data_IF_234209813770
#
_entry.id   IF_234209813770
#
_cell.length_a   1.000
_cell.length_b   1.000
_cell.length_c   1.000
_cell.angle_alpha   90.00
_cell.angle_beta   90.00
_cell.angle_gamma   90.00
#
_symmetry.space_group_name_H-M   'P 1'
#
loop_
_entity.id
_entity.type
_entity.pdbx_description
1 polymer ?
2 non-polymer ?
3 non-polymer ?
4 water ?
#
# COMPACT_ATOMS: atom_id res chain seq x y z
N UNK A 4 -0.58 29.32 11.02
CA UNK A 4 0.21 28.08 10.67
C UNK A 4 -0.28 27.53 9.33
N UNK A 5 0.56 27.54 8.28
CA UNK A 5 0.14 27.05 6.96
C UNK A 5 -0.04 25.53 7.00
N UNK A 6 -1.04 25.01 6.28
CA UNK A 6 -1.27 23.55 6.15
C UNK A 6 -0.14 22.96 5.31
N UNK A 7 0.32 21.74 5.66
CA UNK A 7 1.40 21.13 4.91
C UNK A 7 0.98 20.75 3.49
N UNK A 8 1.96 20.78 2.58
CA UNK A 8 1.84 20.31 1.18
C UNK A 8 2.40 18.88 1.08
N UNK A 9 3.22 18.49 2.05
CA UNK A 9 3.89 17.16 2.08
C UNK A 9 4.15 16.72 3.52
N UNK A 10 4.06 15.41 3.77
CA UNK A 10 4.34 14.80 5.10
C UNK A 10 5.30 13.63 4.85
N UNK A 11 5.95 13.16 5.92
CA UNK A 11 6.75 11.92 5.86
C UNK A 11 6.04 10.89 6.70
N UNK A 12 6.08 9.69 6.19
CA UNK A 12 5.39 8.51 6.76
C UNK A 12 6.45 7.43 6.93
N UNK A 13 6.52 6.91 8.15
CA UNK A 13 7.29 5.70 8.49
C UNK A 13 6.35 4.50 8.43
N UNK A 14 6.77 3.50 7.67
CA UNK A 14 6.16 2.15 7.62
C UNK A 14 7.15 1.15 8.18
N UNK A 15 6.74 0.44 9.22
CA UNK A 15 7.49 -0.69 9.78
C UNK A 15 6.73 -1.98 9.66
N UNK A 16 7.42 -3.06 9.33
CA UNK A 16 6.86 -4.41 9.37
C UNK A 16 7.87 -5.32 10.09
N UNK A 17 7.37 -6.02 11.11
CA UNK A 17 8.19 -6.98 11.88
C UNK A 17 7.35 -8.19 12.28
N UNK A 18 7.79 -9.37 11.84
CA UNK A 18 7.33 -10.66 12.36
C UNK A 18 8.22 -10.94 13.59
N UNK A 19 7.65 -10.79 14.78
CA UNK A 19 8.34 -10.82 16.10
C UNK A 19 8.61 -12.25 16.55
N UNK A 20 8.14 -13.26 15.80
CA UNK A 20 8.38 -14.69 16.11
C UNK A 20 7.90 -15.07 17.50
N UNK A 21 6.80 -14.45 17.94
CA UNK A 21 6.11 -14.75 19.22
C UNK A 21 7.06 -14.56 20.41
N UNK A 22 8.04 -13.67 20.27
CA UNK A 22 9.03 -13.36 21.34
C UNK A 22 8.93 -11.89 21.69
N UNK A 23 9.08 -11.53 22.98
CA UNK A 23 9.18 -10.14 23.37
C UNK A 23 10.33 -9.44 22.63
N UNK A 24 10.20 -8.13 22.35
CA UNK A 24 11.28 -7.40 21.71
C UNK A 24 12.39 -7.13 22.72
N UNK A 25 13.59 -6.74 22.26
CA UNK A 25 14.67 -6.36 23.17
C UNK A 25 14.39 -4.95 23.67
N UNK A 26 15.22 -4.46 24.61
CA UNK A 26 14.90 -3.21 25.33
C UNK A 26 15.04 -2.00 24.40
N UNK A 27 15.86 -2.06 23.35
CA UNK A 27 16.10 -0.93 22.41
C UNK A 27 15.74 -1.35 20.99
N UNK A 28 14.75 -0.69 20.34
CA UNK A 28 14.33 -0.97 18.94
C UNK A 28 14.39 0.34 18.13
N UNK A 29 15.09 1.35 18.63
CA UNK A 29 15.15 2.71 18.04
C UNK A 29 15.72 2.69 16.60
N UNK A 30 16.66 1.78 16.32
CA UNK A 30 17.27 1.57 14.98
C UNK A 30 16.16 1.39 13.93
N UNK A 31 15.08 0.71 14.29
CA UNK A 31 13.93 0.47 13.38
C UNK A 31 13.34 1.81 12.95
N UNK A 32 12.97 2.65 13.90
CA UNK A 32 12.26 3.92 13.65
C UNK A 32 13.21 4.96 13.07
N UNK A 33 14.52 4.75 13.18
CA UNK A 33 15.57 5.63 12.60
C UNK A 33 16.00 5.12 11.22
N UNK A 34 15.45 4.03 10.74
CA UNK A 34 15.80 3.50 9.39
C UNK A 34 17.32 3.27 9.29
N UNK A 35 17.90 2.62 10.30
CA UNK A 35 19.34 2.27 10.40
C UNK A 35 19.52 0.76 10.24
N UNK A 36 20.53 0.35 9.48
CA UNK A 36 20.88 -1.07 9.31
C UNK A 36 21.41 -1.25 7.91
N UNK A 37 20.78 -2.15 7.15
CA UNK A 37 21.15 -2.45 5.75
C UNK A 37 20.12 -1.85 4.80
N UNK A 38 20.49 -1.67 3.54
CA UNK A 38 19.61 -1.24 2.46
C UNK A 38 19.74 0.24 2.24
N UNK A 39 18.61 0.88 1.89
CA UNK A 39 18.53 2.35 1.71
C UNK A 39 18.15 2.96 3.05
N UNK A 40 19.15 3.49 3.77
CA UNK A 40 19.00 3.97 5.15
C UNK A 40 18.81 5.49 5.16
N UNK A 41 18.34 6.01 6.28
CA UNK A 41 18.06 7.44 6.47
C UNK A 41 19.34 8.12 6.96
N UNK A 42 19.60 9.32 6.44
CA UNK A 42 20.77 10.14 6.80
C UNK A 42 20.76 10.44 8.30
N UNK A 43 21.95 10.33 8.93
CA UNK A 43 22.12 10.57 10.39
C UNK A 43 21.60 11.95 10.78
N UNK A 44 21.74 12.93 9.88
CA UNK A 44 21.37 14.34 10.13
C UNK A 44 19.86 14.47 10.34
N UNK A 45 19.05 13.45 10.03
CA UNK A 45 17.57 13.48 10.18
C UNK A 45 17.10 12.81 11.48
N UNK A 46 18.01 12.24 12.27
CA UNK A 46 17.66 11.35 13.40
C UNK A 46 16.73 12.03 14.40
N UNK A 47 16.88 13.34 14.64
CA UNK A 47 16.02 14.01 15.66
C UNK A 47 14.70 14.49 15.06
N UNK A 48 14.53 14.37 13.74
CA UNK A 48 13.34 14.90 13.02
C UNK A 48 12.26 13.83 13.05
N UNK A 49 11.09 14.10 13.66
CA UNK A 49 10.03 13.10 13.70
C UNK A 49 9.40 12.99 12.32
N UNK A 50 9.01 11.79 11.94
CA UNK A 50 8.04 11.58 10.85
C UNK A 50 6.70 12.10 11.36
N UNK A 51 5.84 12.46 10.43
CA UNK A 51 4.48 12.97 10.72
C UNK A 51 3.64 11.83 11.24
N UNK A 52 3.76 10.66 10.62
CA UNK A 52 2.93 9.48 10.90
C UNK A 52 3.88 8.28 10.95
N UNK A 53 3.73 7.44 11.96
CA UNK A 53 4.39 6.12 12.08
C UNK A 53 3.33 5.02 12.00
N UNK A 54 3.48 4.10 11.06
CA UNK A 54 2.55 2.95 10.91
C UNK A 54 3.38 1.71 11.18
N UNK A 55 3.02 0.97 12.24
CA UNK A 55 3.81 -0.19 12.75
C UNK A 55 2.99 -1.48 12.59
N UNK A 56 3.38 -2.32 11.64
CA UNK A 56 2.74 -3.63 11.41
C UNK A 56 3.56 -4.70 12.07
N UNK A 57 2.93 -5.54 12.88
CA UNK A 57 3.59 -6.72 13.46
C UNK A 57 2.83 -7.99 13.09
N UNK A 58 3.56 -9.10 13.09
CA UNK A 58 3.02 -10.46 12.88
C UNK A 58 3.65 -11.35 13.95
N UNK A 59 2.94 -12.40 14.35
CA UNK A 59 3.41 -13.29 15.44
C UNK A 59 3.74 -12.40 16.65
N UNK A 60 2.91 -11.40 16.92
CA UNK A 60 3.11 -10.38 17.98
C UNK A 60 2.57 -10.97 19.27
N UNK A 61 3.41 -11.23 20.29
CA UNK A 61 2.96 -11.89 21.52
C UNK A 61 2.43 -10.89 22.54
N UNK A 62 2.57 -9.60 22.26
CA UNK A 62 2.31 -8.53 23.26
C UNK A 62 0.81 -8.17 23.29
N UNK A 63 0.33 -7.68 24.42
CA UNK A 63 -0.98 -6.98 24.49
C UNK A 63 -0.82 -5.66 23.72
N UNK A 64 -1.94 -5.10 23.27
CA UNK A 64 -1.93 -3.77 22.60
C UNK A 64 -1.30 -2.79 23.58
N UNK A 65 -1.63 -2.89 24.86
CA UNK A 65 -1.11 -1.93 25.86
C UNK A 65 0.41 -2.05 25.98
N UNK A 66 0.93 -3.28 26.08
CA UNK A 66 2.39 -3.51 26.20
C UNK A 66 3.11 -2.90 24.98
N UNK A 67 2.57 -3.13 23.77
CA UNK A 67 3.26 -2.70 22.51
C UNK A 67 3.18 -1.18 22.39
N UNK A 68 2.01 -0.60 22.65
CA UNK A 68 1.82 0.87 22.62
C UNK A 68 2.82 1.58 23.53
N UNK A 69 3.04 1.02 24.73
CA UNK A 69 4.00 1.50 25.75
C UNK A 69 5.40 1.56 25.14
N UNK A 70 5.87 0.44 24.57
CA UNK A 70 7.22 0.31 23.98
C UNK A 70 7.36 1.29 22.78
N UNK A 71 6.37 1.31 21.87
CA UNK A 71 6.40 2.23 20.70
C UNK A 71 6.48 3.69 21.15
N UNK A 72 5.57 4.16 22.00
CA UNK A 72 5.54 5.60 22.40
C UNK A 72 6.83 6.04 23.09
N UNK A 73 7.35 5.21 24.00
CA UNK A 73 8.62 5.46 24.75
C UNK A 73 9.78 5.56 23.77
N UNK A 74 9.83 4.66 22.79
CA UNK A 74 10.92 4.59 21.78
C UNK A 74 10.92 5.87 20.95
N UNK A 75 9.77 6.28 20.43
CA UNK A 75 9.65 7.54 19.66
C UNK A 75 9.99 8.75 20.56
N UNK A 76 9.57 8.73 21.82
CA UNK A 76 9.87 9.84 22.77
C UNK A 76 11.38 9.94 22.96
N UNK A 77 12.05 8.81 23.15
CA UNK A 77 13.51 8.80 23.39
C UNK A 77 14.22 9.40 22.17
N UNK A 78 13.76 9.05 20.96
CA UNK A 78 14.40 9.53 19.70
C UNK A 78 14.16 11.04 19.48
N UNK A 79 12.94 11.50 19.68
CA UNK A 79 12.44 12.78 19.09
C UNK A 79 12.06 13.76 20.19
N UNK A 80 11.88 13.29 21.42
CA UNK A 80 11.30 14.06 22.55
C UNK A 80 9.86 14.49 22.24
N UNK A 81 9.19 13.86 21.29
CA UNK A 81 7.74 14.12 21.00
C UNK A 81 6.92 12.97 21.58
N UNK A 82 5.82 13.29 22.27
CA UNK A 82 4.82 12.31 22.75
C UNK A 82 3.80 12.14 21.62
N UNK A 83 3.87 11.02 20.92
CA UNK A 83 2.97 10.72 19.78
C UNK A 83 1.57 10.37 20.28
N UNK A 84 0.57 10.75 19.51
CA UNK A 84 -0.86 10.41 19.73
C UNK A 84 -1.18 9.11 19.00
N UNK A 85 -2.04 8.31 19.60
CA UNK A 85 -2.50 7.05 18.97
C UNK A 85 -3.70 7.36 18.06
N UNK A 86 -3.57 7.12 16.75
CA UNK A 86 -4.65 7.34 15.75
C UNK A 86 -5.52 6.10 15.75
N UNK A 87 -4.90 4.92 15.75
CA UNK A 87 -5.61 3.65 15.63
C UNK A 87 -4.69 2.50 16.02
N UNK A 88 -5.30 1.45 16.53
CA UNK A 88 -4.66 0.14 16.77
C UNK A 88 -5.71 -0.93 16.48
N UNK A 89 -5.36 -1.92 15.68
CA UNK A 89 -6.27 -3.04 15.36
C UNK A 89 -5.45 -4.33 15.35
N UNK A 90 -5.96 -5.37 16.01
CA UNK A 90 -5.29 -6.69 16.13
C UNK A 90 -6.27 -7.77 15.69
N UNK A 91 -5.83 -8.60 14.73
CA UNK A 91 -6.47 -9.89 14.38
C UNK A 91 -5.48 -10.98 14.80
N UNK A 92 -5.84 -11.78 15.80
CA UNK A 92 -4.98 -12.86 16.32
C UNK A 92 -3.64 -12.24 16.75
N UNK A 93 -2.57 -12.49 16.01
CA UNK A 93 -1.21 -12.01 16.38
C UNK A 93 -0.72 -11.02 15.32
N UNK A 94 -1.63 -10.55 14.47
CA UNK A 94 -1.38 -9.53 13.42
C UNK A 94 -1.89 -8.18 13.91
N UNK A 95 -1.01 -7.19 13.95
CA UNK A 95 -1.37 -5.89 14.55
C UNK A 95 -0.87 -4.73 13.71
N UNK A 96 -1.66 -3.66 13.72
CA UNK A 96 -1.30 -2.37 13.10
C UNK A 96 -1.54 -1.28 14.14
N UNK A 97 -0.53 -0.44 14.32
CA UNK A 97 -0.54 0.77 15.18
C UNK A 97 -0.24 1.99 14.31
N UNK A 98 -1.07 3.03 14.40
CA UNK A 98 -0.84 4.32 13.71
C UNK A 98 -0.67 5.39 14.76
N UNK A 99 0.51 6.00 14.78
CA UNK A 99 0.88 7.11 15.69
C UNK A 99 1.12 8.34 14.83
N UNK A 100 0.82 9.51 15.37
CA UNK A 100 1.00 10.79 14.63
C UNK A 100 1.43 11.87 15.60
N UNK A 101 2.16 12.87 15.08
CA UNK A 101 2.55 14.10 15.83
C UNK A 101 1.31 14.67 16.50
N UNK A 102 1.42 15.22 17.74
CA UNK A 102 0.28 15.88 18.36
C UNK A 102 -0.33 17.03 17.52
N UNK A 103 0.49 17.75 16.78
CA UNK A 103 0.04 18.87 15.92
C UNK A 103 -0.93 18.35 14.84
N UNK A 104 -0.97 17.04 14.54
CA UNK A 104 -1.80 16.50 13.44
C UNK A 104 -3.17 16.02 13.93
N UNK A 105 -3.42 16.10 15.24
CA UNK A 105 -4.66 15.55 15.83
C UNK A 105 -5.90 16.07 15.07
N UNK A 106 -5.94 17.38 14.84
CA UNK A 106 -7.11 18.08 14.25
C UNK A 106 -7.06 18.04 12.72
N UNK A 107 -6.02 17.42 12.13
CA UNK A 107 -5.92 17.26 10.65
C UNK A 107 -6.45 15.86 10.28
N UNK A 108 -6.59 15.00 11.28
CA UNK A 108 -6.90 13.56 11.05
C UNK A 108 -8.37 13.30 11.43
N UNK A 109 -9.11 12.66 10.53
CA UNK A 109 -10.55 12.34 10.77
C UNK A 109 -10.89 11.09 9.96
N UNK A 110 -12.11 10.60 10.09
CA UNK A 110 -12.67 9.47 9.30
C UNK A 110 -11.77 8.23 9.47
N UNK A 111 -11.38 7.96 10.69
CA UNK A 111 -10.50 6.82 11.05
C UNK A 111 -11.32 5.55 10.95
N UNK A 112 -10.89 4.64 10.08
CA UNK A 112 -11.51 3.29 9.88
C UNK A 112 -10.47 2.22 10.22
N UNK A 113 -10.94 1.08 10.75
CA UNK A 113 -10.09 -0.12 11.01
C UNK A 113 -10.89 -1.31 10.52
N UNK A 114 -10.20 -2.30 9.98
CA UNK A 114 -10.84 -3.57 9.60
C UNK A 114 -9.79 -4.69 9.59
N UNK A 115 -10.28 -5.89 9.44
CA UNK A 115 -9.45 -7.10 9.29
C UNK A 115 -10.13 -8.03 8.31
N UNK A 116 -9.33 -8.85 7.64
CA UNK A 116 -9.78 -9.96 6.80
C UNK A 116 -9.05 -11.20 7.28
N UNK A 117 -9.78 -12.30 7.51
CA UNK A 117 -9.23 -13.63 7.81
C UNK A 117 -9.15 -14.40 6.49
N UNK A 118 -7.99 -14.93 6.13
CA UNK A 118 -7.84 -15.65 4.84
C UNK A 118 -7.94 -17.16 5.10
N UNK A 119 -8.47 -17.91 4.12
CA UNK A 119 -8.57 -19.38 4.18
C UNK A 119 -9.93 -19.88 4.70
N UNK A 120 -10.21 -21.18 4.52
CA UNK A 120 -11.50 -21.87 4.85
C UNK A 120 -11.21 -23.14 5.66
N UNK A 121 -11.72 -23.23 6.90
CA UNK A 121 -11.62 -24.40 7.81
C UNK A 121 -10.16 -24.66 8.22
N UNK A 122 -9.46 -25.61 7.57
CA UNK A 122 -7.99 -25.89 7.69
C UNK A 122 -7.21 -24.59 7.81
N UNK A 123 -7.36 -23.71 6.81
CA UNK A 123 -6.45 -22.58 6.48
C UNK A 123 -7.02 -21.26 7.07
N UNK A 124 -8.21 -21.29 7.70
CA UNK A 124 -8.75 -20.19 8.55
C UNK A 124 -8.36 -20.46 10.01
N UNK A 125 -7.45 -19.66 10.56
CA UNK A 125 -6.88 -19.91 11.90
C UNK A 125 -5.90 -18.84 12.33
N UNK A 126 -5.00 -18.41 11.44
CA UNK A 126 -4.02 -17.40 11.92
C UNK A 126 -3.49 -16.34 10.92
N UNK A 127 -3.78 -16.49 9.62
CA UNK A 127 -3.30 -15.59 8.54
C UNK A 127 -4.42 -14.62 8.14
N UNK A 128 -4.04 -13.44 7.63
CA UNK A 128 -5.00 -12.44 7.16
C UNK A 128 -4.35 -11.09 7.23
N UNK A 129 -5.16 -10.05 7.38
CA UNK A 129 -4.66 -8.67 7.34
C UNK A 129 -5.47 -7.82 8.29
N UNK A 130 -4.81 -6.79 8.75
CA UNK A 130 -5.49 -5.68 9.44
C UNK A 130 -5.20 -4.40 8.66
N UNK A 131 -6.07 -3.43 8.81
CA UNK A 131 -5.92 -2.16 8.11
C UNK A 131 -6.45 -0.98 8.88
N UNK A 132 -5.91 0.18 8.51
CA UNK A 132 -6.36 1.49 9.00
C UNK A 132 -6.47 2.42 7.79
N UNK A 133 -7.52 3.23 7.78
CA UNK A 133 -7.60 4.41 6.89
C UNK A 133 -7.97 5.66 7.68
N UNK A 134 -7.62 6.82 7.13
CA UNK A 134 -8.13 8.11 7.63
C UNK A 134 -7.88 9.20 6.61
N UNK A 135 -8.47 10.35 6.88
CA UNK A 135 -8.22 11.58 6.12
C UNK A 135 -7.15 12.35 6.88
N UNK A 136 -6.17 12.82 6.15
CA UNK A 136 -5.21 13.83 6.63
C UNK A 136 -5.52 15.07 5.81
N UNK A 137 -6.20 16.05 6.40
CA UNK A 137 -6.75 17.22 5.65
C UNK A 137 -7.49 16.71 4.41
N UNK A 138 -7.10 17.10 3.19
CA UNK A 138 -7.86 16.69 2.00
C UNK A 138 -7.36 15.41 1.37
N UNK A 139 -6.45 14.68 2.03
CA UNK A 139 -5.79 13.49 1.46
C UNK A 139 -6.23 12.23 2.21
N UNK A 140 -6.69 11.22 1.47
CA UNK A 140 -7.05 9.90 2.04
C UNK A 140 -5.80 9.01 2.10
N UNK A 141 -5.61 8.35 3.26
CA UNK A 141 -4.44 7.45 3.50
C UNK A 141 -4.97 6.09 3.95
N UNK A 142 -4.50 5.03 3.29
CA UNK A 142 -4.79 3.64 3.69
C UNK A 142 -3.52 2.87 4.00
N UNK A 143 -3.63 1.97 4.97
CA UNK A 143 -2.50 1.14 5.45
C UNK A 143 -3.01 -0.27 5.69
N UNK A 144 -2.34 -1.25 5.09
CA UNK A 144 -2.66 -2.68 5.24
C UNK A 144 -1.41 -3.42 5.73
N UNK A 145 -1.55 -4.14 6.84
CA UNK A 145 -0.56 -5.08 7.39
C UNK A 145 -1.09 -6.50 7.16
N UNK A 146 -0.47 -7.27 6.28
CA UNK A 146 -0.91 -8.66 6.01
C UNK A 146 0.17 -9.65 6.41
N UNK A 147 -0.25 -10.76 7.02
CA UNK A 147 0.55 -11.98 7.21
C UNK A 147 -0.02 -13.03 6.25
N UNK A 148 0.67 -13.31 5.15
CA UNK A 148 0.12 -14.22 4.14
C UNK A 148 0.60 -15.66 4.42
N UNK A 149 0.04 -16.61 3.68
CA UNK A 149 0.37 -18.05 3.79
C UNK A 149 1.89 -18.25 3.68
N UNK A 150 2.46 -19.11 4.54
CA UNK A 150 3.92 -19.43 4.58
C UNK A 150 4.23 -20.61 3.64
N UNK A 151 5.50 -20.78 3.35
CA UNK A 151 5.94 -21.97 2.61
C UNK A 151 6.29 -21.63 1.19
N UNK A 152 7.47 -22.06 0.76
CA UNK A 152 8.00 -21.83 -0.60
C UNK A 152 7.03 -22.30 -1.70
N UNK A 153 6.26 -23.35 -1.40
CA UNK A 153 5.38 -24.08 -2.37
C UNK A 153 4.04 -23.36 -2.57
N UNK A 154 3.74 -22.34 -1.75
CA UNK A 154 2.37 -21.75 -1.66
C UNK A 154 2.26 -20.34 -2.27
N UNK A 155 2.98 -20.01 -3.33
CA UNK A 155 2.93 -18.61 -3.84
C UNK A 155 1.53 -18.32 -4.40
N UNK A 156 0.89 -19.32 -5.00
CA UNK A 156 -0.50 -19.16 -5.49
C UNK A 156 -1.45 -18.80 -4.34
N UNK A 157 -1.35 -19.52 -3.22
CA UNK A 157 -2.15 -19.26 -1.99
C UNK A 157 -1.94 -17.82 -1.54
N UNK A 158 -0.69 -17.35 -1.54
CA UNK A 158 -0.38 -15.96 -1.13
C UNK A 158 -1.13 -15.00 -2.07
N UNK A 159 -1.14 -15.28 -3.37
CA UNK A 159 -1.79 -14.38 -4.34
C UNK A 159 -3.31 -14.39 -4.09
N UNK A 160 -3.86 -15.53 -3.70
CA UNK A 160 -5.29 -15.65 -3.34
C UNK A 160 -5.57 -14.88 -2.07
N UNK A 161 -4.68 -14.97 -1.08
CA UNK A 161 -4.84 -14.25 0.22
C UNK A 161 -4.89 -12.74 -0.09
N UNK A 162 -3.93 -12.24 -0.87
CA UNK A 162 -3.90 -10.85 -1.38
C UNK A 162 -5.24 -10.45 -2.01
N UNK A 163 -5.76 -11.26 -2.93
CA UNK A 163 -7.03 -10.91 -3.63
C UNK A 163 -8.16 -10.83 -2.60
N UNK A 164 -8.20 -11.77 -1.65
CA UNK A 164 -9.29 -11.77 -0.62
C UNK A 164 -9.18 -10.53 0.26
N UNK A 165 -7.97 -10.17 0.64
CA UNK A 165 -7.76 -8.97 1.50
C UNK A 165 -8.21 -7.70 0.74
N UNK A 166 -7.78 -7.60 -0.51
CA UNK A 166 -8.09 -6.49 -1.45
C UNK A 166 -9.60 -6.29 -1.54
N UNK A 167 -10.32 -7.39 -1.81
CA UNK A 167 -11.78 -7.40 -2.03
C UNK A 167 -12.55 -7.09 -0.76
N UNK A 168 -12.13 -7.63 0.39
CA UNK A 168 -13.03 -7.71 1.57
C UNK A 168 -12.63 -6.74 2.67
N UNK A 169 -11.45 -6.13 2.61
CA UNK A 169 -11.06 -5.12 3.62
C UNK A 169 -11.90 -3.85 3.40
N UNK A 170 -12.64 -3.44 4.43
CA UNK A 170 -13.64 -2.35 4.42
C UNK A 170 -13.03 -1.13 5.09
N UNK A 171 -12.28 -0.37 4.30
CA UNK A 171 -11.67 0.90 4.76
C UNK A 171 -12.14 1.99 3.82
N UNK A 172 -11.91 3.23 4.23
CA UNK A 172 -12.14 4.41 3.40
C UNK A 172 -13.62 4.69 3.25
N UNK A 173 -13.98 5.40 2.22
CA UNK A 173 -15.30 6.08 2.12
C UNK A 173 -16.27 5.03 1.58
N UNK A 174 -17.25 4.61 2.40
CA UNK A 174 -18.24 3.56 2.01
C UNK A 174 -19.12 4.04 0.85
N UNK A 175 -19.19 5.33 0.56
CA UNK A 175 -19.95 5.84 -0.63
C UNK A 175 -19.25 5.44 -1.93
N UNK A 176 -17.96 5.11 -1.87
CA UNK A 176 -17.18 4.62 -3.05
C UNK A 176 -17.47 3.15 -3.28
N UNK A 177 -18.77 2.80 -3.42
CA UNK A 177 -19.22 1.39 -3.34
C UNK A 177 -18.65 0.51 -4.46
N UNK A 178 -18.41 0.96 -5.71
CA UNK A 178 -17.81 0.09 -6.72
C UNK A 178 -16.31 -0.18 -6.53
N UNK A 179 -15.68 0.54 -5.60
CA UNK A 179 -14.20 0.59 -5.49
C UNK A 179 -13.74 -0.20 -4.27
N UNK A 180 -12.74 -1.05 -4.51
CA UNK A 180 -11.99 -1.73 -3.43
C UNK A 180 -10.89 -0.81 -2.90
N UNK A 181 -10.16 -1.27 -1.87
CA UNK A 181 -9.09 -0.44 -1.24
C UNK A 181 -8.03 -0.02 -2.27
N UNK A 182 -7.85 -0.68 -3.41
CA UNK A 182 -6.76 -0.29 -4.35
C UNK A 182 -7.16 0.98 -5.13
N UNK A 183 -8.37 1.49 -4.96
CA UNK A 183 -8.81 2.77 -5.56
C UNK A 183 -9.33 3.78 -4.53
N UNK A 184 -9.42 3.46 -3.24
CA UNK A 184 -10.12 4.39 -2.31
C UNK A 184 -9.21 5.48 -1.71
N UNK A 185 -7.89 5.45 -1.93
CA UNK A 185 -6.94 6.30 -1.17
C UNK A 185 -5.99 7.04 -2.11
N UNK A 186 -5.71 8.30 -1.81
CA UNK A 186 -4.60 9.04 -2.46
C UNK A 186 -3.30 8.22 -2.35
N UNK A 187 -3.01 7.68 -1.18
CA UNK A 187 -1.82 6.81 -0.96
C UNK A 187 -2.27 5.56 -0.18
N UNK A 188 -1.93 4.40 -0.73
CA UNK A 188 -2.17 3.09 -0.09
C UNK A 188 -0.82 2.44 0.14
N UNK A 189 -0.53 2.13 1.40
CA UNK A 189 0.68 1.40 1.80
C UNK A 189 0.26 0.00 2.21
N UNK A 190 0.88 -1.00 1.57
CA UNK A 190 0.61 -2.43 1.88
C UNK A 190 1.94 -3.10 2.22
N UNK A 191 1.99 -3.64 3.42
CA UNK A 191 3.23 -4.19 4.02
C UNK A 191 2.83 -5.43 4.82
N UNK A 192 3.86 -6.14 5.25
CA UNK A 192 3.77 -7.21 6.25
C UNK A 192 4.74 -8.35 5.98
N UNK A 193 4.43 -9.50 6.59
CA UNK A 193 5.09 -10.77 6.26
C UNK A 193 4.31 -11.36 5.09
N UNK A 194 4.69 -10.97 3.89
CA UNK A 194 3.99 -11.43 2.68
C UNK A 194 4.47 -12.84 2.35
N UNK A 195 5.59 -13.27 2.90
CA UNK A 195 5.99 -14.70 2.94
C UNK A 195 6.38 -15.22 1.56
N UNK A 196 6.63 -14.34 0.58
CA UNK A 196 7.16 -14.81 -0.73
C UNK A 196 8.64 -15.16 -0.52
N UNK A 197 9.10 -16.19 -1.23
CA UNK A 197 10.41 -16.81 -0.98
C UNK A 197 11.30 -16.70 -2.21
N UNK A 198 12.60 -16.90 -1.96
CA UNK A 198 13.62 -17.04 -3.03
C UNK A 198 13.49 -18.50 -3.51
N UNK A 199 12.96 -18.66 -4.72
CA UNK A 199 12.61 -19.97 -5.31
C UNK A 199 13.83 -20.53 -6.03
N UNK A 200 14.73 -21.17 -5.29
CA UNK A 200 15.90 -21.87 -5.84
C UNK A 200 15.89 -23.27 -5.25
N UNK A 201 16.62 -24.24 -5.86
CA UNK A 201 16.68 -25.60 -5.33
C UNK A 201 17.24 -25.53 -3.91
N UNK A 202 16.75 -26.42 -3.04
CA UNK A 202 17.08 -26.43 -1.58
C UNK A 202 18.55 -26.83 -1.36
N UNK A 203 19.17 -27.50 -2.34
CA UNK A 203 20.61 -27.88 -2.28
C UNK A 203 21.50 -26.68 -2.66
N UNK A 204 20.92 -25.59 -3.15
CA UNK A 204 21.64 -24.30 -3.34
C UNK A 204 21.70 -23.47 -2.02
N UNK A 205 21.27 -23.99 -0.87
CA UNK A 205 21.15 -23.16 0.35
C UNK A 205 22.49 -22.51 0.68
N UNK A 206 23.58 -23.28 0.70
CA UNK A 206 24.90 -22.74 1.16
C UNK A 206 25.36 -21.70 0.13
N UNK A 207 25.11 -21.91 -1.15
CA UNK A 207 25.44 -20.94 -2.20
C UNK A 207 24.67 -19.64 -1.98
N UNK A 208 23.38 -19.74 -1.66
CA UNK A 208 22.54 -18.55 -1.36
C UNK A 208 23.18 -17.78 -0.18
N UNK A 209 23.56 -18.49 0.87
CA UNK A 209 24.16 -17.83 2.08
C UNK A 209 25.47 -17.10 1.72
N UNK A 210 26.31 -17.72 0.89
CA UNK A 210 27.61 -17.13 0.46
C UNK A 210 27.35 -15.92 -0.45
N UNK A 211 26.31 -15.96 -1.29
CA UNK A 211 25.89 -14.77 -2.08
C UNK A 211 25.46 -13.64 -1.12
N UNK A 212 24.71 -13.94 -0.07
CA UNK A 212 24.26 -12.92 0.93
C UNK A 212 25.48 -12.30 1.63
N UNK A 213 26.42 -13.12 2.07
CA UNK A 213 27.64 -12.62 2.77
C UNK A 213 28.44 -11.70 1.83
N UNK A 214 28.37 -11.86 0.51
CA UNK A 214 29.07 -11.00 -0.46
C UNK A 214 28.21 -9.79 -0.83
N UNK A 215 27.01 -9.67 -0.27
CA UNK A 215 26.03 -8.60 -0.60
C UNK A 215 25.74 -8.60 -2.09
N UNK A 216 25.67 -9.78 -2.69
CA UNK A 216 25.36 -9.93 -4.14
C UNK A 216 23.95 -10.49 -4.21
N UNK A 217 22.97 -9.60 -4.23
CA UNK A 217 21.54 -9.97 -4.10
C UNK A 217 20.89 -10.19 -5.46
N UNK A 218 21.57 -9.86 -6.57
CA UNK A 218 20.94 -9.72 -7.90
C UNK A 218 20.40 -11.08 -8.35
N UNK A 219 21.24 -12.11 -8.26
CA UNK A 219 20.89 -13.49 -8.67
C UNK A 219 19.80 -14.01 -7.73
N UNK A 220 19.76 -13.54 -6.48
CA UNK A 220 18.69 -14.00 -5.55
C UNK A 220 17.36 -13.30 -5.90
N UNK A 221 17.37 -11.96 -6.07
CA UNK A 221 16.15 -11.17 -6.36
C UNK A 221 15.49 -11.65 -7.66
N UNK A 222 16.27 -12.16 -8.63
CA UNK A 222 15.71 -12.68 -9.91
C UNK A 222 14.84 -13.90 -9.66
N UNK A 223 14.92 -14.54 -8.48
CA UNK A 223 14.10 -15.72 -8.10
C UNK A 223 13.15 -15.41 -6.93
N UNK A 224 13.10 -14.14 -6.49
CA UNK A 224 12.12 -13.69 -5.47
C UNK A 224 10.70 -13.87 -6.04
N UNK A 225 9.85 -14.60 -5.33
CA UNK A 225 8.50 -14.92 -5.85
C UNK A 225 7.66 -13.65 -5.95
N UNK A 226 7.83 -12.68 -5.05
CA UNK A 226 6.97 -11.48 -5.12
C UNK A 226 7.31 -10.71 -6.41
N UNK A 227 8.58 -10.53 -6.69
CA UNK A 227 9.00 -9.81 -7.92
C UNK A 227 8.53 -10.59 -9.14
N UNK A 228 8.74 -11.90 -9.18
CA UNK A 228 8.38 -12.71 -10.39
C UNK A 228 6.85 -12.74 -10.53
N UNK A 229 6.10 -12.92 -9.45
CA UNK A 229 4.62 -12.93 -9.54
C UNK A 229 4.11 -11.55 -10.00
N UNK A 230 4.69 -10.47 -9.45
CA UNK A 230 4.38 -9.07 -9.83
C UNK A 230 4.67 -8.87 -11.32
N UNK A 231 5.80 -9.38 -11.82
CA UNK A 231 6.22 -9.15 -13.23
C UNK A 231 5.27 -9.89 -14.19
N UNK A 232 4.61 -10.96 -13.73
CA UNK A 232 3.59 -11.70 -14.54
C UNK A 232 2.17 -11.27 -14.18
N UNK A 233 2.01 -10.17 -13.44
CA UNK A 233 0.71 -9.54 -13.13
C UNK A 233 -0.17 -10.55 -12.42
N UNK A 234 0.39 -11.31 -11.50
CA UNK A 234 -0.38 -12.32 -10.73
C UNK A 234 -0.79 -11.73 -9.39
N UNK A 235 -0.15 -10.65 -8.95
CA UNK A 235 -0.39 -10.07 -7.61
C UNK A 235 0.12 -8.63 -7.64
N UNK A 236 -0.41 -7.80 -6.74
CA UNK A 236 0.02 -6.39 -6.52
C UNK A 236 0.09 -5.60 -7.83
N UNK A 237 -0.82 -5.84 -8.78
CA UNK A 237 -0.89 -5.07 -10.04
C UNK A 237 -1.04 -3.58 -9.69
N UNK A 238 -0.17 -2.79 -10.28
CA UNK A 238 -0.15 -1.30 -10.25
C UNK A 238 0.41 -0.81 -8.92
N UNK A 239 1.03 -1.69 -8.12
CA UNK A 239 1.76 -1.29 -6.88
C UNK A 239 3.24 -1.10 -7.22
N UNK A 240 3.93 -0.31 -6.39
CA UNK A 240 5.38 -0.04 -6.50
C UNK A 240 6.10 -0.66 -5.30
N UNK A 241 7.38 -0.98 -5.46
CA UNK A 241 8.25 -1.38 -4.34
C UNK A 241 9.58 -0.75 -4.67
N UNK A 242 10.24 -0.20 -3.65
CA UNK A 242 11.62 0.34 -3.77
C UNK A 242 12.57 -0.83 -4.02
N UNK A 243 13.68 -0.58 -4.73
CA UNK A 243 14.72 -1.59 -4.96
C UNK A 243 15.18 -2.17 -3.63
N UNK A 244 15.32 -3.49 -3.57
CA UNK A 244 15.82 -4.19 -2.36
C UNK A 244 17.36 -4.23 -2.39
N UNK A 245 17.99 -3.65 -1.38
CA UNK A 245 19.48 -3.56 -1.26
C UNK A 245 19.93 -4.03 0.12
N UNK A 246 19.07 -4.75 0.83
CA UNK A 246 19.38 -5.34 2.17
C UNK A 246 19.30 -6.86 2.07
N UNK A 247 19.96 -7.58 2.98
CA UNK A 247 19.97 -9.06 2.98
C UNK A 247 18.57 -9.59 3.26
N UNK A 248 18.25 -10.82 2.80
CA UNK A 248 17.00 -11.50 3.18
C UNK A 248 16.76 -11.39 4.69
N UNK A 249 15.51 -11.14 5.09
CA UNK A 249 15.16 -10.82 6.49
C UNK A 249 14.67 -12.06 7.22
N UNK A 250 14.74 -13.23 6.55
CA UNK A 250 14.24 -14.53 7.04
C UNK A 250 15.08 -15.62 6.40
N UNK A 251 15.35 -16.76 7.06
CA UNK A 251 15.02 -17.08 8.42
C UNK A 251 16.32 -17.12 9.22
N UNK A 252 16.41 -16.30 10.27
CA UNK A 252 17.63 -16.22 11.08
C UNK A 252 17.50 -17.04 12.36
N UNK A 253 18.64 -17.54 12.83
CA UNK A 253 18.82 -18.04 14.22
C UNK A 253 18.62 -16.84 15.15
N UNK A 254 17.86 -17.00 16.24
CA UNK A 254 17.63 -15.90 17.22
C UNK A 254 18.93 -15.53 17.95
N UNK A 255 19.05 -14.26 18.34
CA UNK A 255 20.07 -13.67 19.26
C UNK A 255 21.39 -13.43 18.50
N UNK A 256 21.43 -13.67 17.19
CA UNK A 256 22.53 -13.23 16.30
C UNK A 256 21.91 -12.85 14.95
N UNK A 257 22.65 -12.24 14.04
CA UNK A 257 22.26 -12.16 12.60
C UNK A 257 23.31 -12.86 11.75
N UNK A 258 24.16 -13.67 12.37
CA UNK A 258 25.33 -14.24 11.66
C UNK A 258 24.93 -15.54 10.97
N UNK A 259 23.76 -16.08 11.30
CA UNK A 259 23.35 -17.42 10.80
C UNK A 259 21.90 -17.42 10.32
N UNK A 260 21.70 -17.94 9.11
CA UNK A 260 20.38 -18.32 8.55
C UNK A 260 20.09 -19.76 8.93
N UNK A 261 18.95 -19.99 9.56
CA UNK A 261 18.40 -21.31 9.91
C UNK A 261 17.45 -21.75 8.79
N UNK A 262 17.97 -22.47 7.81
CA UNK A 262 17.17 -22.86 6.61
C UNK A 262 16.76 -24.33 6.52
N UNK A 263 17.41 -25.20 7.32
CA UNK A 263 17.27 -26.68 7.24
C UNK A 263 15.87 -27.09 7.71
N UNK A 264 15.30 -28.15 7.10
CA UNK A 264 13.98 -28.67 7.50
C UNK A 264 14.08 -29.30 8.90
N UNK A 265 13.05 -29.05 9.71
CA UNK A 265 12.96 -29.44 11.14
C UNK A 265 11.51 -29.87 11.39
N UNK A 266 11.26 -30.70 12.39
CA UNK A 266 9.85 -30.97 12.80
C UNK A 266 9.12 -29.63 12.95
N UNK A 267 9.74 -28.67 13.64
CA UNK A 267 9.13 -27.35 13.95
C UNK A 267 8.78 -26.59 12.65
N UNK A 268 9.36 -26.90 11.48
CA UNK A 268 8.98 -26.25 10.20
C UNK A 268 8.00 -27.10 9.38
N UNK A 269 7.44 -28.19 9.94
CA UNK A 269 6.69 -29.16 9.13
C UNK A 269 7.57 -29.80 8.08
N UNK A 270 8.85 -29.97 8.40
CA UNK A 270 9.85 -30.59 7.49
C UNK A 270 9.96 -29.80 6.16
N UNK A 271 9.81 -28.47 6.24
CA UNK A 271 9.98 -27.53 5.12
C UNK A 271 11.32 -26.82 5.26
N UNK A 272 12.04 -26.62 4.15
CA UNK A 272 13.24 -25.75 4.11
C UNK A 272 12.73 -24.31 4.10
N UNK A 273 13.44 -23.45 4.83
CA UNK A 273 13.23 -21.98 4.79
C UNK A 273 14.49 -21.36 4.21
N UNK A 274 14.71 -21.50 2.90
CA UNK A 274 15.82 -20.78 2.22
C UNK A 274 15.69 -19.28 2.51
N UNK A 275 16.81 -18.55 2.71
CA UNK A 275 16.81 -17.14 3.00
C UNK A 275 15.94 -16.42 1.98
N UNK A 276 15.05 -15.59 2.49
CA UNK A 276 13.98 -14.96 1.66
C UNK A 276 13.67 -13.55 2.16
N UNK A 277 13.20 -12.73 1.24
CA UNK A 277 12.63 -11.39 1.58
C UNK A 277 11.12 -11.52 1.87
N UNK A 278 10.80 -12.10 3.02
CA UNK A 278 9.41 -12.31 3.46
C UNK A 278 8.71 -10.98 3.72
N UNK A 279 9.49 -10.01 4.18
CA UNK A 279 9.00 -8.84 4.92
C UNK A 279 9.14 -7.60 4.05
N UNK A 280 8.02 -7.03 3.62
CA UNK A 280 8.01 -6.12 2.45
C UNK A 280 7.08 -4.93 2.67
N UNK A 281 7.37 -3.84 1.97
CA UNK A 281 6.54 -2.61 1.92
C UNK A 281 6.32 -2.22 0.47
N UNK A 282 5.07 -2.17 0.04
CA UNK A 282 4.67 -1.70 -1.29
C UNK A 282 3.68 -0.56 -1.14
N UNK A 283 3.50 0.20 -2.22
CA UNK A 283 2.52 1.30 -2.21
C UNK A 283 1.88 1.49 -3.58
N UNK A 284 0.73 2.14 -3.54
CA UNK A 284 -0.02 2.55 -4.73
C UNK A 284 -0.65 3.91 -4.40
N UNK A 285 -0.24 4.90 -5.15
CA UNK A 285 -0.73 6.29 -5.06
C UNK A 285 -1.47 6.63 -6.35
N UNK A 286 -2.45 7.51 -6.24
CA UNK A 286 -3.17 8.06 -7.40
C UNK A 286 -2.17 8.70 -8.36
N UNK A 287 -2.48 8.67 -9.66
CA UNK A 287 -1.57 9.21 -10.65
C UNK A 287 -1.17 10.67 -10.35
N UNK A 288 0.12 10.98 -10.52
CA UNK A 288 0.70 12.35 -10.51
C UNK A 288 0.54 12.98 -9.13
N UNK A 289 0.48 12.16 -8.09
CA UNK A 289 0.64 12.67 -6.71
C UNK A 289 2.09 12.39 -6.32
N UNK A 290 2.69 13.32 -5.60
CA UNK A 290 4.07 13.18 -5.10
C UNK A 290 4.13 12.01 -4.11
N UNK A 291 4.97 11.04 -4.40
CA UNK A 291 5.30 9.97 -3.42
C UNK A 291 6.74 9.56 -3.71
N UNK A 292 7.63 9.71 -2.75
CA UNK A 292 9.05 9.32 -2.90
C UNK A 292 9.45 8.44 -1.72
N UNK A 293 9.95 7.26 -1.99
CA UNK A 293 10.55 6.39 -0.95
C UNK A 293 11.92 6.96 -0.58
N UNK A 294 12.08 7.32 0.69
CA UNK A 294 13.33 7.92 1.26
C UNK A 294 14.22 6.84 1.87
N UNK A 295 13.63 5.72 2.31
CA UNK A 295 14.36 4.61 2.98
C UNK A 295 13.61 3.31 2.78
N UNK A 296 14.35 2.21 2.69
CA UNK A 296 13.86 0.82 2.57
C UNK A 296 15.00 -0.10 2.93
N UNK A 297 14.88 -0.69 4.11
CA UNK A 297 15.94 -1.55 4.62
C UNK A 297 15.52 -2.36 5.82
N UNK A 298 16.50 -3.04 6.40
CA UNK A 298 16.27 -3.93 7.56
C UNK A 298 17.22 -3.51 8.67
N UNK A 299 16.80 -3.65 9.91
CA UNK A 299 17.72 -3.48 11.07
C UNK A 299 18.67 -4.68 11.14
N UNK A 300 19.83 -4.43 11.76
CA UNK A 300 20.94 -5.38 11.99
C UNK A 300 21.05 -5.76 13.49
N UNK A 301 20.41 -5.00 14.37
CA UNK A 301 20.72 -5.06 15.82
C UNK A 301 19.50 -5.52 16.64
N UNK A 302 18.40 -5.98 16.02
CA UNK A 302 17.18 -6.45 16.75
C UNK A 302 17.06 -7.92 16.38
N UNK A 303 17.31 -8.81 17.35
CA UNK A 303 17.64 -10.25 17.10
C UNK A 303 16.72 -11.20 17.86
N UNK A 304 15.60 -10.70 18.43
CA UNK A 304 14.70 -11.52 19.26
C UNK A 304 13.88 -12.47 18.40
N UNK A 305 13.73 -12.17 17.11
CA UNK A 305 12.87 -12.95 16.20
C UNK A 305 13.73 -13.64 15.16
N UNK A 306 13.18 -14.63 14.48
CA UNK A 306 13.81 -15.25 13.30
C UNK A 306 13.62 -14.36 12.07
N UNK A 307 12.90 -13.24 12.21
CA UNK A 307 12.83 -12.18 11.16
C UNK A 307 13.52 -10.94 11.67
N UNK A 308 14.14 -10.17 10.76
CA UNK A 308 14.60 -8.80 11.05
C UNK A 308 13.50 -7.81 10.71
N UNK A 309 13.27 -6.78 11.54
CA UNK A 309 12.39 -5.67 11.21
C UNK A 309 12.78 -5.01 9.88
N UNK A 310 11.76 -4.60 9.11
CA UNK A 310 11.92 -3.81 7.84
C UNK A 310 11.27 -2.45 8.06
N UNK A 311 11.95 -1.43 7.56
CA UNK A 311 11.48 -0.03 7.57
C UNK A 311 11.41 0.45 6.14
N UNK A 312 10.44 1.32 5.89
CA UNK A 312 10.38 2.16 4.70
C UNK A 312 9.87 3.53 5.14
N UNK A 313 10.43 4.58 4.55
CA UNK A 313 9.91 5.94 4.76
C UNK A 313 9.59 6.60 3.44
N UNK A 314 8.60 7.47 3.52
CA UNK A 314 8.07 8.10 2.31
C UNK A 314 7.80 9.57 2.54
N UNK A 315 8.06 10.35 1.49
CA UNK A 315 7.59 11.75 1.36
C UNK A 315 6.29 11.73 0.53
N UNK A 316 5.14 12.07 1.14
CA UNK A 316 3.81 11.94 0.51
C UNK A 316 3.13 13.28 0.36
N UNK A 317 2.74 13.62 -0.87
CA UNK A 317 1.97 14.82 -1.16
C UNK A 317 0.61 14.80 -0.46
N UNK A 318 0.27 15.88 0.24
CA UNK A 318 -1.06 16.08 0.87
C UNK A 318 -1.62 17.42 0.39
N UNK A 319 -2.93 17.55 0.47
CA UNK A 319 -3.64 18.79 0.12
C UNK A 319 -4.43 19.28 1.33
N UNK A 320 -4.82 20.55 1.30
CA UNK A 320 -5.64 21.24 2.33
C UNK A 320 -7.11 20.84 2.16
N UNK A 321 -7.92 21.11 3.19
CA UNK A 321 -9.41 20.96 3.13
C UNK A 321 -9.95 22.29 2.58
N UNK A 322 -10.23 22.35 1.29
CA UNK A 322 -10.56 23.60 0.56
C UNK A 322 -12.02 24.04 0.83
N UNK A 323 -12.20 25.32 1.18
CA UNK A 323 -13.54 25.99 1.31
C UNK A 323 -13.55 27.25 0.43
N UNK A 324 -14.57 27.37 -0.42
CA UNK A 324 -14.87 28.57 -1.25
C UNK A 324 -16.20 29.19 -0.81
N UNK A 325 -16.53 30.34 -1.40
CA UNK A 325 -17.84 31.07 -1.27
C UNK A 325 -18.97 30.12 -1.72
N UNK A 326 -18.67 29.25 -2.68
CA UNK A 326 -19.63 28.32 -3.32
C UNK A 326 -19.51 26.96 -2.61
N UNK A 327 -18.78 26.00 -3.19
CA UNK A 327 -18.62 24.66 -2.60
C UNK A 327 -17.63 24.70 -1.44
N UNK A 328 -17.70 23.73 -0.49
CA UNK A 328 -18.77 22.72 -0.44
C UNK A 328 -20.20 23.21 -0.14
N UNK A 329 -21.20 22.47 -0.61
CA UNK A 329 -22.64 22.73 -0.42
C UNK A 329 -23.33 23.25 -1.66
N UNK A 330 -22.56 23.46 -2.73
CA UNK A 330 -23.11 23.85 -4.06
C UNK A 330 -22.00 23.69 -5.10
N UNK A 331 -22.36 23.85 -6.38
CA UNK A 331 -21.40 23.85 -7.52
C UNK A 331 -20.80 25.26 -7.64
N UNK A 332 -19.64 25.32 -8.30
CA UNK A 332 -18.99 26.59 -8.72
C UNK A 332 -19.09 26.59 -10.24
N UNK A 333 -20.04 27.34 -10.78
CA UNK A 333 -20.41 27.26 -12.22
C UNK A 333 -19.24 27.72 -13.10
N UNK A 334 -18.15 28.24 -12.52
CA UNK A 334 -16.92 28.61 -13.28
C UNK A 334 -16.15 27.36 -13.68
N UNK A 335 -16.36 26.24 -12.98
CA UNK A 335 -15.63 24.98 -13.23
C UNK A 335 -16.46 23.96 -13.99
N UNK A 336 -15.82 23.16 -14.84
CA UNK A 336 -16.47 22.00 -15.48
C UNK A 336 -15.40 21.00 -15.94
N UNK A 337 -15.77 19.75 -16.02
CA UNK A 337 -14.93 18.65 -16.55
C UNK A 337 -15.72 17.99 -17.68
N UNK A 338 -15.15 18.05 -18.88
CA UNK A 338 -15.73 17.45 -20.09
C UNK A 338 -14.83 16.34 -20.63
N UNK A 339 -15.49 15.34 -21.21
CA UNK A 339 -14.91 14.09 -21.76
C UNK A 339 -15.29 14.01 -23.24
N UNK A 340 -14.29 13.79 -24.10
CA UNK A 340 -14.46 13.71 -25.57
C UNK A 340 -13.89 12.37 -26.05
N UNK A 341 -14.53 11.76 -27.06
CA UNK A 341 -13.95 10.62 -27.79
C UNK A 341 -13.58 9.53 -26.78
N UNK A 342 -14.43 9.26 -25.79
CA UNK A 342 -14.12 8.26 -24.74
C UNK A 342 -14.61 6.87 -25.14
N UNK A 343 -13.79 5.88 -24.88
CA UNK A 343 -14.23 4.48 -25.03
C UNK A 343 -13.51 3.61 -24.00
N UNK A 344 -14.25 2.63 -23.51
CA UNK A 344 -13.75 1.57 -22.62
C UNK A 344 -13.44 0.36 -23.50
N UNK A 345 -12.35 -0.33 -23.21
CA UNK A 345 -12.02 -1.64 -23.86
C UNK A 345 -12.12 -2.64 -22.72
N UNK A 346 -12.97 -3.65 -22.85
CA UNK A 346 -13.18 -4.64 -21.76
C UNK A 346 -12.78 -6.02 -22.26
N UNK A 347 -12.17 -6.81 -21.39
CA UNK A 347 -11.76 -8.20 -21.71
C UNK A 347 -12.96 -9.15 -21.57
N UNK A 348 -14.07 -8.73 -20.99
CA UNK A 348 -15.26 -9.59 -20.77
C UNK A 348 -15.74 -10.21 -22.09
N UNK A 349 -16.13 -11.49 -22.04
CA UNK A 349 -16.78 -12.19 -23.19
C UNK A 349 -18.30 -11.99 -23.13
N UNK A 350 -18.84 -11.30 -22.12
CA UNK A 350 -20.31 -11.06 -22.00
C UNK A 350 -20.78 -10.04 -23.04
N UNK A 351 -22.10 -9.96 -23.24
CA UNK A 351 -22.82 -8.93 -24.04
C UNK A 351 -24.02 -8.45 -23.22
N UNK A 352 -23.80 -7.38 -22.45
CA UNK A 352 -24.80 -6.51 -21.78
C UNK A 352 -24.47 -5.06 -22.20
N UNK A 353 -25.38 -4.14 -21.95
CA UNK A 353 -25.04 -2.70 -22.09
C UNK A 353 -24.23 -2.30 -20.86
N UNK A 354 -23.36 -1.30 -21.02
CA UNK A 354 -22.56 -0.70 -19.93
C UNK A 354 -22.81 0.80 -19.86
N UNK A 355 -22.68 1.34 -18.66
CA UNK A 355 -22.66 2.79 -18.37
C UNK A 355 -21.49 3.09 -17.41
N UNK A 356 -21.10 4.36 -17.28
CA UNK A 356 -19.99 4.80 -16.39
C UNK A 356 -20.57 5.44 -15.14
N UNK A 357 -19.87 5.31 -14.03
CA UNK A 357 -20.06 6.15 -12.83
C UNK A 357 -18.76 6.91 -12.60
N UNK A 358 -18.89 8.21 -12.34
CA UNK A 358 -17.78 9.08 -11.94
C UNK A 358 -17.95 9.36 -10.46
N UNK A 359 -16.90 9.10 -9.66
CA UNK A 359 -16.87 9.41 -8.22
C UNK A 359 -15.66 10.28 -7.95
N UNK A 360 -15.86 11.36 -7.20
CA UNK A 360 -14.77 12.26 -6.77
C UNK A 360 -15.29 13.12 -5.65
N UNK A 361 -14.39 13.47 -4.72
CA UNK A 361 -14.66 14.43 -3.61
C UNK A 361 -14.84 15.85 -4.17
N UNK A 362 -14.47 16.08 -5.44
CA UNK A 362 -14.69 17.39 -6.10
C UNK A 362 -16.14 17.48 -6.64
N UNK A 363 -16.93 16.41 -6.59
CA UNK A 363 -18.38 16.40 -6.98
C UNK A 363 -19.28 16.33 -5.76
N UNK A 364 -20.51 16.85 -5.87
CA UNK A 364 -21.48 16.81 -4.75
C UNK A 364 -21.88 15.36 -4.51
N UNK A 365 -22.05 14.59 -5.57
CA UNK A 365 -22.28 13.14 -5.50
C UNK A 365 -21.86 12.54 -6.84
N UNK A 366 -21.82 11.21 -6.88
CA UNK A 366 -21.37 10.45 -8.06
C UNK A 366 -22.35 10.69 -9.20
N UNK A 367 -21.86 10.51 -10.42
CA UNK A 367 -22.61 10.81 -11.65
C UNK A 367 -22.65 9.55 -12.48
N UNK A 368 -23.84 9.19 -12.97
CA UNK A 368 -24.11 7.98 -13.80
C UNK A 368 -24.36 8.43 -15.24
N UNK A 369 -23.51 7.98 -16.18
CA UNK A 369 -23.62 8.35 -17.60
C UNK A 369 -24.78 7.56 -18.24
N UNK A 370 -25.10 7.94 -19.48
CA UNK A 370 -25.89 7.11 -20.42
C UNK A 370 -25.10 5.86 -20.79
N UNK A 371 -25.82 4.87 -21.30
CA UNK A 371 -25.22 3.62 -21.83
C UNK A 371 -24.34 3.99 -23.02
N UNK A 372 -23.17 3.37 -23.13
CA UNK A 372 -22.31 3.48 -24.30
C UNK A 372 -22.76 2.52 -25.38
N UNK A 373 -22.13 2.59 -26.55
CA UNK A 373 -22.47 1.70 -27.68
C UNK A 373 -21.35 0.67 -27.86
N UNK A 374 -21.73 -0.60 -27.69
CA UNK A 374 -20.83 -1.77 -27.84
C UNK A 374 -20.47 -1.93 -29.31
N UNK A 375 -19.17 -2.09 -29.60
CA UNK A 375 -18.69 -2.55 -30.92
C UNK A 375 -17.67 -3.65 -30.66
N UNK A 376 -17.36 -4.42 -31.70
CA UNK A 376 -16.33 -5.48 -31.74
C UNK A 376 -14.98 -4.86 -32.09
N UNK A 377 -13.96 -5.01 -31.23
CA UNK A 377 -12.56 -4.66 -31.52
C UNK A 377 -11.95 -5.58 -32.59
N UNK A 378 -10.86 -5.16 -33.23
CA UNK A 378 -10.24 -5.88 -34.38
C UNK A 378 -9.58 -7.17 -33.90
N UNK A 379 -9.33 -7.32 -32.58
CA UNK A 379 -8.59 -8.47 -31.98
C UNK A 379 -9.50 -9.21 -30.99
N UNK A 380 -10.83 -9.11 -31.15
CA UNK A 380 -11.84 -9.85 -30.34
C UNK A 380 -12.46 -9.05 -29.19
N UNK A 381 -11.89 -7.91 -28.80
CA UNK A 381 -12.22 -7.15 -27.56
C UNK A 381 -13.65 -6.57 -27.63
N UNK A 382 -14.29 -6.35 -26.48
CA UNK A 382 -15.50 -5.48 -26.43
C UNK A 382 -15.05 -4.02 -26.27
N UNK A 383 -15.47 -3.16 -27.19
CA UNK A 383 -15.22 -1.70 -27.13
C UNK A 383 -16.53 -1.03 -26.79
N UNK A 384 -16.57 -0.30 -25.69
CA UNK A 384 -17.80 0.46 -25.32
C UNK A 384 -17.54 1.92 -25.68
N UNK A 385 -18.24 2.42 -26.70
CA UNK A 385 -18.05 3.79 -27.21
C UNK A 385 -19.00 4.73 -26.47
N UNK A 386 -18.46 5.79 -25.91
CA UNK A 386 -19.20 6.88 -25.23
C UNK A 386 -19.22 8.12 -26.11
N UNK A 387 -18.36 8.16 -27.13
CA UNK A 387 -18.11 9.32 -28.00
C UNK A 387 -18.01 10.59 -27.18
N UNK A 388 -18.92 11.52 -27.45
CA UNK A 388 -19.05 12.85 -26.79
C UNK A 388 -20.25 12.81 -25.85
N UNK A 389 -20.78 11.63 -25.50
CA UNK A 389 -22.11 11.50 -24.82
C UNK A 389 -21.97 11.61 -23.29
N UNK A 390 -20.74 11.61 -22.75
CA UNK A 390 -20.56 11.56 -21.29
C UNK A 390 -20.96 12.89 -20.70
N UNK A 391 -21.58 12.91 -19.50
CA UNK A 391 -22.05 14.15 -18.92
C UNK A 391 -20.91 15.14 -18.64
N UNK A 392 -21.30 16.40 -18.45
CA UNK A 392 -20.41 17.49 -18.01
C UNK A 392 -20.41 17.48 -16.49
N UNK A 393 -19.24 17.28 -15.86
CA UNK A 393 -19.13 17.17 -14.39
C UNK A 393 -18.96 18.58 -13.85
N UNK A 394 -19.62 18.84 -12.72
CA UNK A 394 -19.76 20.17 -12.11
C UNK A 394 -19.05 20.10 -10.77
N UNK A 395 -17.77 20.55 -10.70
CA UNK A 395 -17.03 20.49 -9.46
C UNK A 395 -17.63 21.50 -8.49
N UNK A 396 -17.46 21.19 -7.21
CA UNK A 396 -17.94 22.03 -6.08
C UNK A 396 -17.08 23.29 -5.95
N UNK A 397 -15.85 23.27 -6.45
CA UNK A 397 -14.86 24.37 -6.34
C UNK A 397 -14.13 24.48 -7.68
N UNK A 398 -13.96 25.68 -8.22
CA UNK A 398 -13.42 25.89 -9.60
C UNK A 398 -11.99 26.37 -9.50
N UNK A 399 -11.55 26.77 -8.31
CA UNK A 399 -10.18 27.28 -8.08
C UNK A 399 -9.18 26.22 -8.53
N UNK A 400 -8.24 26.57 -9.44
CA UNK A 400 -7.34 25.59 -10.03
C UNK A 400 -6.36 24.96 -9.03
N UNK A 401 -6.03 25.68 -7.96
CA UNK A 401 -5.14 25.20 -6.89
C UNK A 401 -5.80 24.07 -6.11
N UNK A 402 -7.11 23.99 -6.15
CA UNK A 402 -7.90 22.84 -5.66
C UNK A 402 -8.04 21.81 -6.78
N UNK A 403 -8.64 22.24 -7.88
CA UNK A 403 -9.25 21.29 -8.84
C UNK A 403 -8.14 20.49 -9.54
N UNK A 404 -6.98 21.08 -9.81
CA UNK A 404 -5.88 20.37 -10.51
C UNK A 404 -5.28 19.26 -9.61
N UNK A 405 -5.52 19.30 -8.31
CA UNK A 405 -5.02 18.31 -7.32
C UNK A 405 -6.02 17.15 -7.17
N UNK A 406 -7.14 17.15 -7.89
CA UNK A 406 -8.20 16.15 -7.66
C UNK A 406 -8.07 14.97 -8.63
N UNK A 407 -8.87 13.95 -8.36
CA UNK A 407 -8.93 12.72 -9.17
C UNK A 407 -10.38 12.33 -9.37
N UNK A 408 -10.66 11.74 -10.52
CA UNK A 408 -11.97 11.14 -10.88
C UNK A 408 -11.81 9.62 -10.93
N UNK A 409 -12.53 8.92 -10.06
CA UNK A 409 -12.62 7.44 -10.10
C UNK A 409 -13.71 7.08 -11.10
N UNK A 410 -13.47 6.07 -11.90
CA UNK A 410 -14.42 5.63 -12.96
C UNK A 410 -14.70 4.16 -12.71
N UNK A 411 -15.99 3.81 -12.68
CA UNK A 411 -16.45 2.41 -12.78
C UNK A 411 -17.29 2.27 -14.05
N UNK A 412 -17.05 1.23 -14.81
CA UNK A 412 -17.94 0.81 -15.93
C UNK A 412 -18.82 -0.33 -15.40
N UNK A 413 -20.13 -0.10 -15.43
CA UNK A 413 -21.11 -1.03 -14.81
C UNK A 413 -22.05 -1.58 -15.88
N UNK A 414 -22.40 -2.85 -15.74
CA UNK A 414 -23.45 -3.55 -16.50
C UNK A 414 -24.80 -2.89 -16.18
N UNK A 415 -25.56 -2.54 -17.22
CA UNK A 415 -26.96 -2.05 -17.09
C UNK A 415 -27.83 -3.13 -16.46
N UNK A 416 -27.57 -4.39 -16.77
CA UNK A 416 -28.39 -5.56 -16.34
C UNK A 416 -28.23 -5.83 -14.84
N UNK A 417 -27.02 -5.73 -14.30
CA UNK A 417 -26.75 -6.19 -12.91
C UNK A 417 -26.28 -5.05 -12.01
N UNK A 418 -25.88 -3.90 -12.58
CA UNK A 418 -25.25 -2.76 -11.85
C UNK A 418 -23.94 -3.23 -11.17
N UNK A 419 -23.33 -4.33 -11.58
CA UNK A 419 -22.03 -4.80 -11.04
C UNK A 419 -20.94 -4.08 -11.84
N UNK A 420 -19.88 -3.60 -11.18
CA UNK A 420 -18.69 -3.03 -11.85
C UNK A 420 -17.95 -4.14 -12.57
N UNK A 421 -17.56 -3.88 -13.82
CA UNK A 421 -16.65 -4.73 -14.63
C UNK A 421 -15.24 -4.17 -14.61
N UNK A 422 -15.05 -2.96 -14.08
CA UNK A 422 -13.72 -2.33 -14.08
C UNK A 422 -13.73 -0.99 -13.40
N UNK A 423 -12.64 -0.70 -12.68
CA UNK A 423 -12.44 0.55 -11.92
C UNK A 423 -11.09 1.12 -12.33
N UNK A 424 -11.04 2.43 -12.44
CA UNK A 424 -9.81 3.17 -12.76
C UNK A 424 -9.85 4.56 -12.16
N UNK A 425 -8.83 5.33 -12.43
CA UNK A 425 -8.60 6.66 -11.82
C UNK A 425 -7.89 7.57 -12.82
N UNK A 426 -8.40 8.78 -12.96
CA UNK A 426 -7.87 9.83 -13.86
C UNK A 426 -7.43 11.03 -13.03
N UNK A 427 -6.19 11.49 -13.17
CA UNK A 427 -5.70 12.72 -12.49
C UNK A 427 -6.23 13.94 -13.26
N UNK A 428 -6.61 14.97 -12.54
CA UNK A 428 -6.90 16.31 -13.12
C UNK A 428 -5.66 17.25 -13.12
N UNK A 429 -4.47 16.71 -12.80
CA UNK A 429 -3.18 17.45 -12.83
C UNK A 429 -2.74 17.60 -14.29
N UNK A 430 -3.51 18.36 -15.09
CA UNK A 430 -3.31 18.44 -16.56
C UNK A 430 -2.18 19.41 -16.88
N UNK A 431 -1.63 19.24 -18.06
CA UNK A 431 -0.59 20.12 -18.63
C UNK A 431 -1.22 21.46 -19.01
N UNK A 432 -2.54 21.53 -19.19
CA UNK A 432 -3.26 22.75 -19.66
C UNK A 432 -4.71 22.68 -19.22
N UNK A 433 -5.36 23.83 -19.05
CA UNK A 433 -6.85 23.95 -18.91
C UNK A 433 -7.46 24.42 -20.24
N UNK A 434 -8.75 24.15 -20.40
CA UNK A 434 -9.55 24.63 -21.57
C UNK A 434 -8.94 24.04 -22.85
N UNK A 435 -8.23 22.91 -22.73
CA UNK A 435 -7.46 22.24 -23.82
C UNK A 435 -7.86 20.77 -23.84
N UNK A 436 -8.22 20.23 -24.99
CA UNK A 436 -8.45 18.77 -25.15
C UNK A 436 -7.12 18.04 -24.95
N UNK A 437 -7.06 17.11 -24.01
CA UNK A 437 -5.81 16.43 -23.65
C UNK A 437 -6.11 14.95 -23.49
N UNK A 438 -5.22 14.05 -23.95
CA UNK A 438 -5.44 12.62 -23.77
C UNK A 438 -5.54 12.24 -22.28
N UNK A 439 -6.46 11.32 -21.96
CA UNK A 439 -6.53 10.69 -20.62
C UNK A 439 -6.54 9.19 -20.83
N UNK A 440 -6.14 8.50 -19.78
CA UNK A 440 -5.97 7.03 -19.81
C UNK A 440 -5.96 6.51 -18.38
N UNK A 441 -6.64 5.39 -18.18
CA UNK A 441 -6.49 4.52 -16.98
C UNK A 441 -6.67 3.06 -17.37
N UNK A 442 -5.85 2.15 -16.84
CA UNK A 442 -6.21 0.73 -16.89
C UNK A 442 -7.47 0.55 -16.04
N UNK A 443 -8.25 -0.47 -16.35
CA UNK A 443 -9.42 -0.83 -15.51
C UNK A 443 -9.12 -2.15 -14.82
N UNK A 444 -9.46 -2.23 -13.53
CA UNK A 444 -9.33 -3.50 -12.78
C UNK A 444 -10.66 -3.81 -12.10
N UNK A 445 -10.82 -5.08 -11.73
CA UNK A 445 -11.94 -5.56 -10.88
C UNK A 445 -11.39 -6.69 -10.01
N UNK A 446 -11.57 -6.57 -8.70
CA UNK A 446 -10.93 -7.43 -7.69
C UNK A 446 -9.42 -7.43 -7.93
N UNK A 447 -8.86 -6.31 -8.40
CA UNK A 447 -7.41 -6.08 -8.54
C UNK A 447 -6.82 -6.80 -9.74
N UNK A 448 -7.66 -7.34 -10.63
CA UNK A 448 -7.25 -8.01 -11.87
C UNK A 448 -7.55 -7.09 -13.04
N UNK A 449 -6.62 -6.99 -14.00
CA UNK A 449 -6.83 -6.18 -15.22
C UNK A 449 -8.08 -6.68 -15.97
N UNK A 450 -9.08 -5.81 -16.21
CA UNK A 450 -10.32 -6.16 -16.96
C UNK A 450 -10.51 -5.30 -18.20
N UNK A 451 -9.64 -4.32 -18.40
CA UNK A 451 -9.73 -3.46 -19.61
C UNK A 451 -9.04 -2.13 -19.43
N UNK A 452 -9.52 -1.14 -20.15
CA UNK A 452 -8.88 0.17 -20.32
C UNK A 452 -9.97 1.20 -20.53
N UNK A 453 -9.68 2.41 -20.11
CA UNK A 453 -10.53 3.57 -20.43
C UNK A 453 -9.61 4.64 -21.00
N UNK A 454 -9.97 5.16 -22.16
CA UNK A 454 -9.19 6.27 -22.76
C UNK A 454 -10.10 7.22 -23.53
N UNK A 455 -9.58 8.41 -23.73
CA UNK A 455 -10.26 9.46 -24.51
C UNK A 455 -9.56 10.76 -24.27
N UNK A 456 -10.34 11.82 -24.25
CA UNK A 456 -9.78 13.16 -24.00
C UNK A 456 -10.60 13.84 -22.91
N UNK A 457 -9.94 14.73 -22.20
CA UNK A 457 -10.57 15.56 -21.16
C UNK A 457 -10.37 17.03 -21.55
N UNK A 458 -11.28 17.88 -21.11
CA UNK A 458 -11.16 19.35 -21.19
C UNK A 458 -11.63 19.87 -19.83
N UNK A 459 -10.72 20.55 -19.12
CA UNK A 459 -10.96 21.03 -17.75
C UNK A 459 -11.03 22.55 -17.76
N UNK A 460 -12.12 23.08 -17.19
CA UNK A 460 -12.36 24.54 -17.00
C UNK A 460 -12.17 24.86 -15.51
N UNK A 461 -11.24 25.76 -15.17
CA UNK A 461 -11.07 26.28 -13.79
C UNK A 461 -11.44 27.76 -13.84
N UNK A 462 -11.49 28.39 -12.66
CA UNK A 462 -11.77 29.83 -12.49
C UNK A 462 -10.63 30.66 -13.12
N UNK A 463 -9.52 30.04 -13.52
CA UNK A 463 -8.43 30.75 -14.24
C UNK A 463 -8.44 30.35 -15.72
X LIG B 1 7.55 -5.05 -11.88
X LIG B 1 5.87 -3.34 -12.12
X LIG B 1 6.64 1.78 -12.73
X LIG B 1 7.65 1.29 -12.25
X LIG B 1 7.73 -0.14 -12.86
X LIG B 1 6.11 -1.45 -13.77
X LIG B 1 6.63 -2.74 -13.11
X LIG B 1 7.85 -3.28 -13.49
X LIG B 1 8.31 -4.44 -12.88
X LIG B 1 6.32 -4.49 -11.51
X LIG B 1 5.75 0.56 -13.39
X LIG B 1 6.30 -0.51 -13.01
X LIG B 1 7.01 2.76 -13.82
X LIG B 1 8.13 -6.54 -11.09
X LIG C 1 -5.73 14.38 -2.64
X LIG C 1 -4.80 15.06 -1.65
X LIG C 1 -4.86 14.29 -4.18
X LIG C 1 -6.93 15.61 -3.10
X LIG D 1 -11.23 10.92 -4.53
X LIG D 1 -11.91 12.21 -4.98
X LIG D 1 -12.54 9.92 -3.87
X LIG D 1 -11.00 10.04 -6.03
X LIG E 1 -5.19 3.01 -12.21
X LIG E 1 -5.88 3.24 -10.86
X LIG E 1 -3.61 2.30 -11.76
X LIG E 1 -4.65 4.62 -12.71
#
# INVERSE_FOLDING_TARGET
SMEQPEPDMITIFIGTWNMGNAPPPKKITSWFLSKGQGKTRDDSADYIPHDIYVIGTQEDPLSEKEWLEILKHSLQEITSVTFKTVAIHTLWNIRIVVLAKPEHENRISHICTDNVKTGIANTLGNKGAVGVSFMFNGTSLGFVNSHLTSGSEKKLRRNQNYMNILRFLALGDKKLSPFNITHRFTHLFWFGDLNYRVDLPTWEAETIIQKIKQQQYADLLSHDQLLTERREQKVFLHFEEEEITFAPTYRFERLTRDKYAYTKQKATGMKYNLPSWCDRVLWKSYPLVHVVCQSYGSTSDIMTSDHSPVFATFEAGVTSQFVSKNGPGTVDSQGQIEFLRCYATLKTKSQTKFYLEFHSSCLESFVKSQEGENEEGSEGELVVKFGETLPKLKPIISDPEYLLDQHILISIKSSDSDESYGEGCIALRLEATETQLPIYTPLTHHGELTGHFQGEIKLQTSQ
WKJ C10 C13 C02 C03 C04 C06 C07 C08 C09 C12 C14 N05 O01 CL1
DMS S O C1 C2
DMS S O C1 C2
DMS S O C1 C2
#
